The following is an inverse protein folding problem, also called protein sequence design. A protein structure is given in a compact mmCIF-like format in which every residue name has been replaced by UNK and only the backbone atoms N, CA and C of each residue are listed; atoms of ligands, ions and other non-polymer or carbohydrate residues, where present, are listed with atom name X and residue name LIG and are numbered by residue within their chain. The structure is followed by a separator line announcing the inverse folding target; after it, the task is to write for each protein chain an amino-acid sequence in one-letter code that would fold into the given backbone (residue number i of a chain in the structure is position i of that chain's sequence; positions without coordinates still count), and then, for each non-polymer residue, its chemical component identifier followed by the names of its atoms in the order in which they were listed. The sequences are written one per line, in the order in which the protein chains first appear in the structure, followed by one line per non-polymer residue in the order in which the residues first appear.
data_IF_660060349185
#
_entry.id   IF_660060349185
#
_cell.length_a   1.000
_cell.length_b   1.000
_cell.length_c   1.000
_cell.angle_alpha   90.00
_cell.angle_beta   90.00
_cell.angle_gamma   90.00
#
_symmetry.space_group_name_H-M   'P 1'
#
loop_
_entity.id
_entity.type
_entity.pdbx_description
1 polymer ?
#
# COMPACT_ATOMS: atom_id res chain seq x y z
N UNK A 1 -19.14 56.19 -38.51
CA UNK A 1 -18.54 55.72 -37.64
C UNK A 1 -19.37 55.23 -36.49
N UNK A 2 -19.14 53.49 -36.62
CA UNK A 2 -19.30 52.85 -35.64
C UNK A 2 -18.35 51.76 -35.12
N UNK A 3 -17.92 51.96 -33.89
CA UNK A 3 -17.34 51.11 -33.54
C UNK A 3 -17.53 49.96 -33.05
N UNK A 4 -17.01 48.86 -33.52
CA UNK A 4 -17.50 47.18 -33.00
C UNK A 4 -16.52 46.82 -31.97
N UNK A 5 -16.79 46.86 -30.61
CA UNK A 5 -16.04 45.79 -29.56
C UNK A 5 -15.92 44.76 -30.31
N UNK A 6 -14.64 44.00 -30.75
CA UNK A 6 -14.87 42.44 -30.35
C UNK A 6 -14.23 42.07 -29.16
N UNK A 7 -15.38 41.77 -28.38
CA UNK A 7 -14.79 40.85 -27.32
C UNK A 7 -13.92 39.36 -27.59
N UNK A 8 -12.67 39.30 -27.57
CA UNK A 8 -11.72 38.18 -27.66
C UNK A 8 -11.69 37.30 -26.42
N UNK A 9 -12.54 35.95 -26.40
CA UNK A 9 -12.69 35.04 -25.77
C UNK A 9 -11.38 34.21 -25.82
N UNK A 10 -10.22 34.79 -24.96
CA UNK A 10 -8.91 34.14 -24.51
C UNK A 10 -9.16 32.77 -23.55
N UNK A 11 -9.76 31.98 -24.23
CA UNK A 11 -9.95 30.53 -23.21
C UNK A 11 -8.04 29.78 -23.69
N UNK A 12 -7.43 30.61 -22.27
CA UNK A 12 -6.28 30.25 -22.06
C UNK A 12 -6.57 27.98 -21.51
N UNK A 13 -5.92 27.20 -22.58
CA UNK A 13 -5.76 26.43 -21.74
C UNK A 13 -4.19 26.45 -20.96
N UNK A 14 -4.15 26.24 -19.49
CA UNK A 14 -3.51 26.45 -18.72
C UNK A 14 -2.90 25.01 -18.56
N UNK A 15 -1.63 25.11 -19.53
CA UNK A 15 -1.05 23.48 -19.39
C UNK A 15 -0.49 23.52 -17.83
N UNK A 16 -1.37 22.96 -16.75
CA UNK A 16 -0.65 22.01 -15.54
C UNK A 16 0.84 21.99 -16.53
N UNK A 17 1.82 22.72 -15.67
CA UNK A 17 3.34 22.32 -15.91
C UNK A 17 3.18 20.73 -14.88
N UNK A 18 3.75 19.67 -15.73
CA UNK A 18 3.83 18.88 -14.92
C UNK A 18 5.38 19.03 -13.62
N UNK A 19 5.33 18.48 -12.33
CA UNK A 19 5.91 18.21 -11.21
C UNK A 19 6.61 16.79 -11.07
N UNK A 20 7.67 17.45 -10.36
CA UNK A 20 9.06 16.43 -10.16
C UNK A 20 8.76 15.53 -9.05
N UNK A 21 8.65 14.09 -8.92
CA UNK A 21 8.58 13.39 -7.46
C UNK A 21 10.00 12.71 -7.76
N UNK A 22 10.18 12.49 -6.39
CA UNK A 22 11.48 11.91 -5.52
C UNK A 22 10.73 10.78 -4.81
N UNK A 23 12.20 9.53 -5.12
CA UNK A 23 11.59 8.54 -4.83
C UNK A 23 12.57 8.06 -3.89
N UNK A 24 12.46 7.32 -2.51
CA UNK A 24 11.33 6.57 -1.85
C UNK A 24 10.73 7.80 -1.48
N UNK A 25 9.53 7.83 -1.64
CA UNK A 25 8.54 8.64 -0.76
C UNK A 25 8.14 8.30 0.66
N UNK A 26 8.28 6.76 0.97
CA UNK A 26 8.63 6.63 2.11
C UNK A 26 10.04 5.65 2.44
N UNK A 27 11.27 6.53 3.05
CA UNK A 27 12.41 5.88 3.24
C UNK A 27 12.87 4.49 3.92
N UNK A 28 13.60 3.70 4.11
CA UNK A 28 13.42 2.93 5.05
C UNK A 28 12.18 1.57 4.93
N UNK A 29 12.49 0.99 5.77
CA UNK A 29 11.20 -0.15 6.01
C UNK A 29 9.76 0.15 6.10
N UNK A 30 9.31 0.38 5.07
CA UNK A 30 7.69 0.52 4.34
C UNK A 30 7.48 -0.13 3.28
N UNK A 31 7.24 -1.33 3.71
CA UNK A 31 6.85 -2.67 2.67
C UNK A 31 5.08 -2.39 2.73
N UNK A 32 5.24 -3.64 1.36
CA UNK A 32 3.57 -3.37 1.30
C UNK A 32 2.64 -2.44 0.81
N UNK A 33 3.22 -1.28 0.42
CA UNK A 33 1.92 -0.18 0.28
C UNK A 33 0.65 -0.18 0.10
N UNK A 34 -0.25 0.39 0.91
CA UNK A 34 -1.70 0.33 0.45
C UNK A 34 -1.98 1.80 0.58
N UNK A 35 -2.68 2.40 -0.17
CA UNK A 35 -3.08 3.85 0.17
C UNK A 35 -4.36 4.40 -0.31
N UNK A 36 -4.41 5.28 0.29
CA UNK A 36 -6.54 5.81 -0.06
C UNK A 36 -6.51 7.20 0.36
N UNK A 37 -7.05 7.81 -0.77
CA UNK A 37 -7.06 9.07 -0.88
C UNK A 37 -8.55 9.72 0.04
N UNK A 38 -8.59 10.60 0.53
CA UNK A 38 -9.49 10.66 1.34
C UNK A 38 -10.43 12.33 1.68
N UNK A 39 -11.68 12.64 1.24
CA UNK A 39 -11.68 14.16 0.79
C UNK A 39 -12.18 14.92 2.02
N UNK A 40 -12.95 14.20 2.53
CA UNK A 40 -13.27 14.99 3.82
C UNK A 40 -12.53 15.11 5.01
N UNK A 41 -11.21 14.29 4.49
CA UNK A 41 -10.09 14.47 5.70
C UNK A 41 -8.54 15.62 5.06
N UNK A 42 -9.64 16.73 4.83
CA UNK A 42 -8.68 17.59 3.95
C UNK A 42 -7.94 17.24 2.79
N UNK A 43 -8.69 16.39 2.43
CA UNK A 43 -7.99 15.90 0.69
C UNK A 43 -6.80 15.07 1.00
N UNK A 44 -6.72 14.38 2.70
CA UNK A 44 -5.09 14.13 2.36
C UNK A 44 -5.56 12.89 2.14
N UNK A 45 -4.08 12.29 1.67
CA UNK A 45 -3.85 10.87 1.51
C UNK A 45 -3.13 10.04 2.43
N UNK A 46 -3.72 8.85 3.03
CA UNK A 46 -3.14 7.96 4.08
C UNK A 46 -2.67 6.21 2.79
N UNK A 47 -1.53 6.18 3.98
CA UNK A 47 -1.13 4.69 3.28
C UNK A 47 -0.37 4.09 4.58
N UNK A 48 -0.40 3.02 4.33
CA UNK A 48 -0.31 1.76 5.49
C UNK A 48 1.01 0.99 4.76
N UNK A 49 1.59 0.37 6.15
CA UNK A 49 2.94 -0.59 5.38
C UNK A 49 2.67 -1.61 6.49
N UNK A 50 3.41 -2.41 5.85
CA UNK A 50 3.72 -3.99 6.46
C UNK A 50 4.83 -3.72 8.03
N UNK A 51 4.35 -4.45 8.53
CA UNK A 51 5.41 -4.43 10.15
C UNK A 51 5.83 -5.43 10.68
N UNK A 52 5.81 -6.66 10.55
CA UNK A 52 6.19 -8.11 10.45
C UNK A 52 5.82 -8.24 12.11
N UNK A 53 7.85 -8.04 12.73
CA UNK A 53 7.42 -8.29 14.00
C UNK A 53 7.28 -6.97 15.02
N UNK A 54 7.86 -5.73 13.65
CA UNK A 54 7.72 -4.29 14.98
C UNK A 54 6.62 -3.89 15.65
N UNK A 55 6.21 -3.59 17.08
CA UNK A 55 5.28 -2.76 17.60
C UNK A 55 5.75 -1.47 18.03
N UNK A 56 5.03 -0.97 18.16
CA UNK A 56 3.32 -0.76 17.52
C UNK A 56 3.34 -0.72 15.89
N UNK A 57 2.22 -1.97 15.70
CA UNK A 57 2.39 -2.61 14.39
C UNK A 57 1.36 -1.77 13.63
N UNK A 58 1.84 -1.82 12.01
CA UNK A 58 1.14 -1.25 10.96
C UNK A 58 1.34 0.47 10.74
N UNK A 59 2.62 0.96 10.59
CA UNK A 59 2.19 2.53 10.60
C UNK A 59 1.38 3.11 9.57
N UNK A 60 0.44 4.22 10.08
CA UNK A 60 -0.16 4.93 9.29
C UNK A 60 0.33 6.39 8.93
N UNK A 61 0.66 6.42 7.82
CA UNK A 61 0.74 8.03 7.17
C UNK A 61 0.04 8.59 6.07
N UNK A 62 0.20 9.92 6.51
CA UNK A 62 -0.76 11.00 5.86
C UNK A 62 -0.14 11.85 5.20
N UNK A 63 -0.59 12.14 3.68
CA UNK A 63 0.43 13.23 3.23
C UNK A 63 -0.77 14.18 2.58
N UNK A 64 -0.37 15.05 1.59
CA UNK A 64 -1.26 16.20 1.17
C UNK A 64 -0.71 16.15 -0.42
N UNK A 65 0.61 16.29 -0.17
CA UNK A 65 1.20 16.56 -1.51
C UNK A 65 2.02 15.17 -2.40
N UNK A 66 1.87 14.18 -1.86
CA UNK A 66 2.68 13.10 -2.08
C UNK A 66 3.85 13.15 -1.96
N UNK A 67 4.57 14.01 -1.32
CA UNK A 67 5.89 14.00 -1.41
C UNK A 67 6.45 14.50 -0.12
N UNK A 68 5.53 14.96 1.07
CA UNK A 68 5.77 15.07 2.55
C UNK A 68 4.99 14.26 3.47
N UNK A 69 5.06 13.15 3.98
CA UNK A 69 4.74 12.56 4.88
C UNK A 69 4.64 12.30 6.15
N UNK A 70 4.10 12.57 7.10
CA UNK A 70 3.55 12.34 8.47
C UNK A 70 3.20 11.20 9.02
N UNK A 71 4.08 10.79 10.14
CA UNK A 71 3.19 9.77 10.82
C UNK A 71 2.42 9.77 12.10
N UNK A 72 1.04 9.46 11.45
CA UNK A 72 0.28 9.96 12.54
C UNK A 72 -0.74 8.95 13.01
N UNK A 73 -0.53 7.68 12.85
CA UNK A 73 -1.02 7.04 14.02
C UNK A 73 -0.34 5.20 13.49
N UNK A 74 -0.61 4.00 14.49
CA UNK A 74 -0.31 2.74 14.48
C UNK A 74 -1.67 2.11 14.56
N UNK A 75 -2.21 1.09 13.63
CA UNK A 75 -3.39 0.22 13.47
C UNK A 75 -3.25 -0.52 14.89
N UNK A 76 -1.94 -1.00 15.24
CA UNK A 76 -1.96 -2.16 16.32
C UNK A 76 -1.01 -1.14 17.19
N UNK A 77 -1.54 -0.96 18.19
CA UNK A 77 -1.18 0.39 19.17
C UNK A 77 -1.31 -0.61 20.87
N UNK A 78 -2.40 -1.72 21.26
CA UNK A 78 -2.56 -2.25 22.15
C UNK A 78 -2.20 -3.78 22.09
N UNK A 79 -1.90 -4.32 23.40
CA UNK A 79 -1.83 -6.20 23.76
C UNK A 79 -2.91 -6.67 23.22
N UNK A 80 -4.36 -5.98 23.81
CA UNK A 80 -5.14 -6.73 23.40
C UNK A 80 -6.18 -6.92 22.10
N UNK A 81 -5.80 -6.01 21.33
CA UNK A 81 -5.93 -6.08 19.94
C UNK A 81 -5.14 -7.20 19.74
N UNK A 82 -3.96 -7.60 19.67
CA UNK A 82 -3.32 -9.07 18.98
C UNK A 82 -2.65 -9.68 19.99
N UNK A 83 -3.69 -10.46 20.83
CA UNK A 83 -2.73 -11.70 22.06
C UNK A 83 -1.93 -12.16 21.16
N UNK A 84 -1.97 -13.10 20.03
CA UNK A 84 -1.14 -13.99 19.58
C UNK A 84 -0.09 -13.20 19.24
N UNK A 85 0.21 -11.72 18.79
CA UNK A 85 1.36 -11.50 18.19
C UNK A 85 2.85 -11.62 19.29
N UNK A 86 2.53 -12.08 20.91
CA UNK A 86 2.93 -12.03 21.69
C UNK A 86 3.24 -13.26 21.87
N UNK A 87 3.25 -14.38 21.12
CA UNK A 87 3.74 -15.33 21.17
C UNK A 87 4.99 -15.48 20.28
N UNK A 88 5.71 -16.46 20.88
CA UNK A 88 7.37 -16.18 19.62
C UNK A 88 7.19 -16.93 18.21
N UNK A 89 7.57 -16.08 17.50
CA UNK A 89 7.73 -15.82 15.83
C UNK A 89 9.17 -15.94 14.97
N UNK A 90 9.30 -16.46 14.03
CA UNK A 90 10.59 -15.94 13.45
C UNK A 90 10.51 -14.96 12.60
N UNK A 91 11.76 -14.50 12.35
CA UNK A 91 12.00 -12.61 11.90
C UNK A 91 11.20 -12.74 10.82
N UNK A 92 10.73 -13.56 9.71
CA UNK A 92 9.76 -13.73 8.68
C UNK A 92 7.91 -13.76 8.97
N UNK A 93 7.71 -13.57 10.13
CA UNK A 93 6.46 -13.94 10.81
C UNK A 93 5.90 -12.89 10.70
N UNK A 94 4.70 -12.03 11.58
CA UNK A 94 4.22 -11.50 11.97
C UNK A 94 2.98 -11.00 10.72
N UNK A 95 3.14 -9.07 11.45
CA UNK A 95 2.08 -8.69 10.34
C UNK A 95 2.60 -8.51 9.06
N UNK A 96 2.32 -9.16 7.88
CA UNK A 96 2.47 -9.15 6.72
C UNK A 96 1.89 -8.02 5.79
N UNK A 97 1.76 -7.99 4.61
CA UNK A 97 1.04 -6.99 3.58
C UNK A 97 -0.34 -6.20 3.98
N UNK A 98 -0.45 -4.85 4.52
CA UNK A 98 -1.89 -4.59 4.86
C UNK A 98 -2.97 -4.03 3.80
N UNK A 99 -4.18 -4.03 3.60
CA UNK A 99 -4.75 -3.06 2.54
C UNK A 99 -5.74 -2.11 3.50
N UNK A 100 -5.23 -1.03 2.72
CA UNK A 100 -5.97 -0.30 3.49
C UNK A 100 -7.19 0.65 2.49
N UNK A 101 -8.67 0.92 3.09
CA UNK A 101 -9.42 1.65 2.34
C UNK A 101 -10.21 2.16 3.15
N UNK A 102 -10.76 3.28 2.60
CA UNK A 102 -12.07 3.89 2.82
C UNK A 102 -13.23 4.10 2.38
N UNK A 103 -14.27 4.20 3.24
CA UNK A 103 -15.77 4.05 2.61
C UNK A 103 -16.16 4.51 3.49
N UNK A 104 -17.18 5.65 3.20
CA UNK A 104 -18.27 6.19 4.46
C UNK A 104 -17.92 6.18 5.73
N UNK A 105 -16.70 6.80 5.79
CA UNK A 105 -16.42 7.59 6.74
C UNK A 105 -16.06 6.61 7.52
N UNK A 106 -15.05 6.00 7.56
CA UNK A 106 -14.51 5.01 7.97
C UNK A 106 -13.95 4.46 7.35
N UNK A 107 -12.38 3.87 7.88
CA UNK A 107 -11.47 3.26 7.51
C UNK A 107 -11.83 1.37 7.82
N UNK A 108 -10.69 1.28 7.13
CA UNK A 108 -11.11 -0.66 6.91
C UNK A 108 -9.39 -1.07 6.34
N UNK A 109 -8.76 -1.29 7.61
CA UNK A 109 -7.92 -2.31 7.20
C UNK A 109 -7.36 -3.62 7.28
N UNK A 110 -7.20 -4.46 6.57
CA UNK A 110 -7.14 -5.69 6.85
C UNK A 110 -5.56 -6.18 6.48
N UNK A 111 -5.11 -7.31 7.29
CA UNK A 111 -4.05 -8.22 6.99
C UNK A 111 -4.04 -9.29 7.41
N UNK A 112 -2.58 -10.08 7.29
CA UNK A 112 -2.25 -11.30 7.95
C UNK A 112 -1.17 -10.97 9.21
N UNK A 113 -1.56 -11.87 10.16
CA UNK A 113 -0.44 -12.25 11.27
C UNK A 113 0.01 -13.41 10.90
N UNK A 114 0.81 -14.33 10.45
CA UNK A 114 1.43 -14.91 9.92
C UNK A 114 2.60 -15.68 10.87
N UNK A 115 1.99 -17.08 11.56
CA UNK A 115 2.74 -17.65 12.66
C UNK A 115 3.41 -18.38 11.70
N UNK A 116 4.90 -18.17 11.20
CA UNK A 116 5.69 -18.65 10.59
C UNK A 116 6.62 -19.44 11.60
N UNK A 117 6.18 -20.07 12.69
CA UNK A 117 7.02 -21.29 12.85
C UNK A 117 6.26 -22.47 12.20
N UNK A 118 4.74 -22.37 11.40
CA UNK A 118 3.85 -23.56 11.45
C UNK A 118 4.11 -23.88 10.03
N UNK A 119 4.31 -24.75 9.36
CA UNK A 119 4.29 -25.11 8.10
C UNK A 119 3.82 -23.98 7.31
N UNK A 120 3.75 -24.12 5.71
CA UNK A 120 3.53 -23.22 4.91
C UNK A 120 2.13 -23.96 4.41
N UNK A 121 1.40 -25.26 4.51
CA UNK A 121 0.46 -25.97 4.28
C UNK A 121 -0.23 -26.26 5.73
N UNK A 122 -0.20 -25.56 6.79
CA UNK A 122 -0.86 -25.09 7.73
C UNK A 122 -1.66 -24.27 8.17
N UNK A 123 -3.03 -24.42 7.32
CA UNK A 123 -4.11 -23.45 7.35
C UNK A 123 -4.09 -22.59 8.45
N UNK A 124 -3.37 -23.11 10.02
CA UNK A 124 -3.62 -22.48 11.29
C UNK A 124 -2.50 -20.86 11.10
N UNK A 125 -1.38 -20.90 10.41
CA UNK A 125 -0.40 -20.13 9.68
C UNK A 125 -1.00 -18.85 10.16
N UNK A 126 -1.71 -18.74 9.22
CA UNK A 126 -2.52 -17.64 9.04
C UNK A 126 -3.74 -16.86 9.15
N UNK A 127 -3.51 -15.89 10.21
CA UNK A 127 -4.59 -15.24 11.00
C UNK A 127 -5.01 -13.82 10.62
N UNK A 128 -5.89 -13.93 10.05
CA UNK A 128 -6.38 -12.78 9.28
C UNK A 128 -7.70 -12.12 9.41
N UNK A 129 -7.78 -10.41 9.96
CA UNK A 129 -8.76 -9.59 10.21
C UNK A 129 -8.85 -8.84 9.67
N UNK A 130 -9.85 -7.71 9.98
CA UNK A 130 -10.14 -6.08 9.46
C UNK A 130 -10.35 -5.30 11.06
N UNK A 131 -9.32 -4.73 10.63
CA UNK A 131 -9.58 -3.52 11.87
C UNK A 131 -10.07 -2.12 11.42
N UNK A 132 -10.82 -1.14 11.95
CA UNK A 132 -11.54 0.28 11.75
C UNK A 132 -11.04 0.87 12.26
N UNK A 133 -11.00 2.32 12.16
CA UNK A 133 -11.18 3.28 13.01
C UNK A 133 -12.03 4.76 11.91
N UNK A 134 -12.64 5.57 12.44
CA UNK A 134 -13.09 6.72 11.95
C UNK A 134 -12.06 7.99 12.06
N UNK A 135 -10.98 8.02 13.13
CA UNK A 135 -10.27 8.82 13.06
C UNK A 135 -8.11 8.45 13.09
N UNK A 136 -8.30 8.24 11.80
CA UNK A 136 -6.80 7.57 11.46
C UNK A 136 -5.65 8.52 12.00
N UNK A 137 -5.87 9.64 12.76
CA UNK A 137 -4.08 10.26 13.41
C UNK A 137 -4.44 9.82 14.95
N UNK A 138 -5.08 8.81 15.47
CA UNK A 138 -5.09 8.21 16.81
C UNK A 138 -5.05 6.85 16.85
N UNK A 139 -3.96 6.59 17.46
CA UNK A 139 -3.79 5.01 17.54
C UNK A 139 -4.94 4.28 17.99
N UNK A 140 -5.19 4.69 19.30
CA UNK A 140 -5.96 4.04 20.46
C UNK A 140 -7.84 3.98 19.25
N UNK A 141 -7.96 4.38 18.45
CA UNK A 141 -9.18 4.99 17.59
C UNK A 141 -9.84 3.30 17.21
N UNK A 142 -8.46 2.86 16.46
CA UNK A 142 -8.43 1.41 15.96
C UNK A 142 -9.15 0.34 16.64
N UNK A 143 -10.56 -0.02 16.09
CA UNK A 143 -11.10 -1.12 17.13
C UNK A 143 -10.22 -2.42 16.95
N UNK A 144 -11.16 -3.18 18.06
CA UNK A 144 -10.20 -4.81 18.37
C UNK A 144 -10.55 -5.04 16.79
N UNK A 145 -9.71 -6.64 16.05
CA UNK A 145 -9.96 -7.46 15.23
C UNK A 145 -11.50 -8.12 15.05
N UNK A 146 -12.20 -7.89 13.85
CA UNK A 146 -12.94 -8.82 13.09
C UNK A 146 -11.88 -9.79 12.61
N UNK A 147 -11.88 -11.21 12.95
CA UNK A 147 -11.32 -12.02 12.38
C UNK A 147 -12.12 -12.57 11.29
N UNK A 148 -11.54 -13.20 9.85
CA UNK A 148 -12.20 -13.90 9.68
C UNK A 148 -11.05 -15.14 9.06
N UNK A 149 -11.45 -16.36 8.06
CA UNK A 149 -10.99 -17.72 7.99
C UNK A 149 -10.83 -17.93 6.61
N UNK A 150 -9.23 -17.52 6.27
CA UNK A 150 -8.69 -17.86 5.14
C UNK A 150 -7.48 -18.51 5.04
N UNK A 151 -7.19 -19.32 3.97
CA UNK A 151 -5.98 -19.99 3.80
C UNK A 151 -5.01 -19.52 3.42
N UNK A 152 -4.21 -18.03 3.79
CA UNK A 152 -3.46 -17.76 2.91
C UNK A 152 -3.33 -16.08 3.46
N UNK A 153 -2.93 -14.95 2.86
CA UNK A 153 -2.17 -13.94 3.05
C UNK A 153 -2.50 -12.53 1.84
N UNK A 154 -2.36 -11.44 2.37
CA UNK A 154 -2.50 -10.12 1.68
C UNK A 154 -3.90 -10.01 1.37
N UNK A 155 -4.91 -10.08 2.18
CA UNK A 155 -6.42 -9.63 2.21
C UNK A 155 -6.80 -8.35 1.56
N UNK A 156 -7.31 -8.21 0.53
CA UNK A 156 -7.99 -6.81 -0.08
C UNK A 156 -9.30 -6.96 0.45
N UNK A 157 -9.81 -5.82 0.78
CA UNK A 157 -11.24 -5.54 0.63
C UNK A 157 -11.53 -4.59 -0.94
N UNK A 158 -13.06 -5.05 -1.31
CA UNK A 158 -13.29 -4.67 -2.68
C UNK A 158 -14.95 -3.87 -2.23
N UNK A 159 -15.64 -2.95 -2.64
CA UNK A 159 -16.58 -3.04 -2.42
C UNK A 159 -17.59 -2.91 -3.85
N UNK A 160 -18.47 -3.51 -4.59
CA UNK A 160 -19.46 -3.64 -5.38
C UNK A 160 -20.67 -2.79 -5.12
N UNK A 161 -21.01 -2.57 -6.54
CA UNK A 161 -22.37 -1.70 -7.37
C UNK A 161 -23.41 -2.88 -6.78
N UNK A 162 -23.36 -3.79 -6.62
CA UNK A 162 -24.47 -4.86 -5.69
C UNK A 162 -24.54 -4.26 -4.89
N UNK A 163 -23.67 -3.79 -3.65
CA UNK A 163 -23.91 -3.10 -2.19
C UNK A 163 -23.19 -4.17 -1.07
N UNK A 164 -22.51 -5.26 -1.91
CA UNK A 164 -21.56 -6.21 -0.89
C UNK A 164 -20.28 -5.47 -0.81
N UNK A 165 -19.55 -6.20 0.21
CA UNK A 165 -17.95 -6.09 0.18
C UNK A 165 -17.54 -7.60 -0.17
N UNK A 166 -16.53 -7.20 -0.53
CA UNK A 166 -15.54 -8.55 -1.04
C UNK A 166 -14.34 -8.50 -0.57
N UNK A 167 -13.80 -9.47 -0.43
CA UNK A 167 -11.99 -9.82 -0.59
C UNK A 167 -11.37 -11.10 -1.59
N UNK A 168 -10.46 -10.28 -1.52
CA UNK A 168 -9.14 -11.13 -2.45
C UNK A 168 -7.97 -11.15 -1.71
N UNK A 169 -7.64 -13.07 -1.63
CA UNK A 169 -6.33 -13.33 -1.04
C UNK A 169 -5.80 -14.14 -1.54
N UNK A 170 -4.49 -14.22 -1.22
CA UNK A 170 -3.34 -14.94 -2.50
C UNK A 170 -3.14 -16.34 -1.21
N UNK A 171 -2.83 -17.59 -1.92
CA UNK A 171 -2.31 -18.59 -0.83
C UNK A 171 -0.74 -19.08 -1.65
N UNK A 172 -0.24 -19.53 -0.59
CA UNK A 172 0.81 -20.13 -1.07
C UNK A 172 1.02 -21.95 -1.39
N UNK A 173 -0.17 -22.20 -0.80
CA UNK A 173 -0.26 -23.95 -1.23
C UNK A 173 -1.84 -23.74 -2.07
N UNK A 174 -1.41 -23.77 -3.71
CA UNK A 174 -2.17 -24.22 -4.56
C UNK A 174 -2.32 -25.26 -4.91
N UNK A 175 -3.34 -26.58 -4.43
CA UNK A 175 -3.52 -27.71 -5.12
C UNK A 175 -4.18 -27.16 -6.65
N UNK A 176 -3.21 -27.73 -7.58
CA UNK A 176 -3.52 -26.98 -8.94
C UNK A 176 -3.07 -25.44 -9.33
N UNK A 177 -2.28 -25.07 -8.81
CA UNK A 177 -1.80 -23.68 -9.44
C UNK A 177 -3.10 -22.60 -8.96
N UNK A 178 -3.73 -22.87 -8.32
CA UNK A 178 -4.99 -21.78 -8.25
C UNK A 178 -4.42 -21.18 -6.55
N UNK A 179 -4.31 -19.66 -6.82
CA UNK A 179 -3.27 -18.88 -5.78
C UNK A 179 -4.37 -17.67 -5.49
N UNK A 180 -4.70 -17.07 -7.08
CA UNK A 180 -6.18 -15.61 -6.15
C UNK A 180 -7.33 -16.07 -5.82
N UNK A 181 -7.65 -16.33 -4.57
CA UNK A 181 -9.20 -16.71 -4.11
C UNK A 181 -9.52 -14.83 -3.98
N UNK A 182 -11.56 -14.81 -4.17
CA UNK A 182 -12.03 -13.96 -4.25
C UNK A 182 -13.66 -14.50 -3.70
N UNK A 183 -13.96 -13.58 -2.89
CA UNK A 183 -15.47 -14.16 -2.10
C UNK A 183 -15.92 -12.88 -1.24
N UNK A 184 -17.86 -12.93 -0.88
CA UNK A 184 -18.40 -11.88 -0.76
C UNK A 184 -17.97 -12.18 0.76
N UNK A 185 -17.47 -10.95 1.62
CA UNK A 185 -17.84 -10.63 2.91
C UNK A 185 -18.73 -9.97 3.95
N UNK A 186 -18.87 -10.96 5.02
CA UNK A 186 -19.90 -9.93 6.00
C UNK A 186 -18.66 -9.02 7.15
N UNK A 187 -18.62 -7.62 7.12
CA UNK A 187 -17.72 -6.88 7.69
C UNK A 187 -17.95 -6.88 8.93
N UNK A 188 -18.92 -7.19 10.03
CA UNK A 188 -19.36 -6.95 11.21
C UNK A 188 -18.68 -8.82 11.68
N UNK A 189 -19.01 -10.03 10.75
CA UNK A 189 -19.17 -11.08 12.04
C UNK A 189 -17.38 -11.63 11.32
N UNK A 190 -17.03 -11.25 10.00
CA UNK A 190 -15.74 -11.82 9.56
C UNK A 190 -16.52 -13.30 8.41
N UNK A 191 -17.57 -13.20 8.14
CA UNK A 191 -18.54 -14.37 7.64
C UNK A 191 -17.66 -14.62 6.47
N UNK A 192 -17.20 -15.22 5.66
CA UNK A 192 -16.76 -15.35 4.31
C UNK A 192 -17.41 -16.08 3.57
N UNK A 193 -18.27 -15.71 2.42
CA UNK A 193 -19.02 -16.36 1.57
C UNK A 193 -18.27 -17.59 0.58
N UNK A 194 -19.02 -18.44 -0.41
CA UNK A 194 -18.10 -18.85 -1.18
C UNK A 194 -17.31 -18.61 -1.99
N UNK A 195 -15.89 -19.00 -1.81
CA UNK A 195 -14.69 -18.81 -2.45
C UNK A 195 -14.99 -19.20 -3.92
N UNK A 196 -14.22 -18.63 -4.78
CA UNK A 196 -13.69 -18.89 -6.03
C UNK A 196 -12.09 -18.24 -6.70
N UNK A 197 -11.54 -19.14 -6.79
CA UNK A 197 -10.33 -19.03 -7.42
C UNK A 197 -10.17 -18.25 -8.40
N UNK A 198 -9.74 -16.44 -9.00
CA UNK A 198 -10.16 -15.86 -10.09
C UNK A 198 -9.19 -15.39 -11.09
N UNK A 199 -8.03 -15.63 -10.79
CA UNK A 199 -6.93 -15.62 -11.94
C UNK A 199 -5.27 -16.40 -10.98
N UNK A 200 -4.76 -17.10 -12.10
CA UNK A 200 -3.99 -17.33 -11.12
C UNK A 200 -1.99 -16.58 -11.68
N UNK A 201 -2.07 -15.39 -12.13
CA UNK A 201 -0.97 -14.79 -12.89
C UNK A 201 -0.70 -14.90 -14.13
N UNK A 202 0.29 -14.53 -14.27
CA UNK A 202 0.85 -14.60 -15.25
C UNK A 202 1.81 -15.76 -15.97
N UNK A 203 2.05 -16.83 -14.84
CA UNK A 203 2.58 -17.53 -14.95
C UNK A 203 4.17 -17.18 -13.89
N UNK A 204 4.58 -16.70 -13.20
CA UNK A 204 5.39 -15.80 -12.21
C UNK A 204 5.16 -16.51 -11.03
N UNK A 205 6.55 -16.83 -10.21
CA UNK A 205 6.30 -17.58 -9.12
C UNK A 205 5.61 -16.71 -7.93
N UNK A 206 4.92 -17.29 -6.96
CA UNK A 206 4.20 -16.56 -5.95
C UNK A 206 3.41 -14.88 -6.15
N UNK A 207 2.44 -15.32 -6.86
CA UNK A 207 1.49 -14.92 -7.52
C UNK A 207 0.65 -13.96 -5.82
N UNK A 208 0.36 -12.71 -5.43
CA UNK A 208 -0.26 -12.22 -4.51
C UNK A 208 -0.12 -10.52 -4.50
N UNK A 209 -0.73 -10.10 -3.34
CA UNK A 209 -1.00 -8.78 -3.03
C UNK A 209 -2.21 -8.40 -3.76
N UNK A 210 -3.28 -9.47 -4.20
CA UNK A 210 -4.20 -9.05 -5.00
C UNK A 210 -5.54 -7.97 -4.26
N UNK A 211 -5.64 -6.41 -5.94
CA UNK A 211 -6.39 -5.83 -5.14
C UNK A 211 -7.29 -5.29 -6.83
N UNK A 212 -8.54 -5.17 -6.60
CA UNK A 212 -9.81 -5.18 -7.36
C UNK A 212 -10.07 -3.71 -7.32
N UNK A 213 -10.42 -3.22 -8.77
CA UNK A 213 -10.75 -1.79 -9.42
C UNK A 213 -11.83 -2.41 -10.23
N UNK A 214 -12.85 -1.38 -10.06
CA UNK A 214 -13.79 -1.24 -11.28
C UNK A 214 -14.22 0.30 -12.18
N UNK A 215 -13.86 -0.81 -13.19
CA UNK A 215 -13.70 1.08 -14.51
C UNK A 215 -13.95 0.66 -15.63
N UNK A 216 -15.01 1.38 -16.42
CA UNK A 216 -15.33 0.81 -17.73
C UNK A 216 -15.87 -0.15 -17.80
N UNK A 217 -17.16 -0.74 -17.03
CA UNK A 217 -17.34 -1.98 -16.55
C UNK A 217 -16.72 -2.72 -16.75
N UNK A 218 -15.50 -3.28 -16.11
CA UNK A 218 -14.89 -3.84 -15.97
C UNK A 218 -14.21 -3.85 -14.50
N UNK A 219 -14.27 -5.43 -13.85
CA UNK A 219 -13.01 -5.39 -12.60
C UNK A 219 -11.91 -5.71 -13.29
N UNK A 220 -10.54 -4.78 -12.94
CA UNK A 220 -9.56 -5.04 -13.16
C UNK A 220 -8.67 -5.61 -11.99
N UNK A 221 -8.23 -6.62 -11.55
CA UNK A 221 -7.33 -7.59 -10.52
C UNK A 221 -6.04 -7.16 -10.95
N UNK A 222 -4.91 -6.47 -10.16
CA UNK A 222 -3.81 -6.43 -9.84
C UNK A 222 -3.40 -7.15 -8.74
N UNK A 223 -2.13 -7.59 -9.17
CA UNK A 223 -1.33 -8.44 -8.41
C UNK A 223 0.03 -8.47 -8.39
N UNK A 224 0.75 -8.98 -7.70
CA UNK A 224 2.32 -8.47 -7.30
C UNK A 224 2.59 -10.65 -7.73
N UNK A 225 4.14 -10.64 -8.70
CA UNK A 225 4.25 -12.31 -8.47
C UNK A 225 5.99 -11.80 -9.03
N UNK A 226 7.02 -13.03 -9.19
CA UNK A 226 8.04 -12.96 -9.08
C UNK A 226 8.99 -13.18 -7.71
N UNK A 227 7.74 -13.10 -6.50
CA UNK A 227 8.59 -13.05 -5.58
C UNK A 227 8.67 -11.39 -4.86
N UNK A 228 8.65 -11.60 -3.96
CA UNK A 228 9.66 -9.48 -3.23
C UNK A 228 11.01 -9.44 -3.42
N UNK A 229 12.15 -10.40 -4.22
CA UNK A 229 13.17 -10.45 -4.35
C UNK A 229 13.39 -9.72 -6.31
N UNK A 230 14.31 -9.76 -6.25
CA UNK A 230 14.82 -9.14 -7.85
C UNK A 230 14.12 -9.49 -9.19
N UNK A 231 12.92 -10.61 -8.80
CA UNK A 231 12.05 -11.01 -10.27
C UNK A 231 11.18 -10.23 -10.18
N UNK A 232 10.66 -9.40 -8.83
CA UNK A 232 9.41 -8.91 -8.52
C UNK A 232 8.48 -8.12 -9.43
N UNK A 233 7.81 -8.14 -9.93
CA UNK A 233 6.87 -7.50 -11.16
C UNK A 233 4.85 -7.02 -10.69
N UNK A 234 4.63 -6.35 -10.95
CA UNK A 234 3.19 -6.41 -10.94
C UNK A 234 2.81 -6.71 -12.23
N UNK A 235 1.61 -7.53 -12.55
CA UNK A 235 0.22 -8.07 -13.50
C UNK A 235 -0.58 -7.24 -13.23
N UNK A 236 -1.68 -7.37 -14.41
CA UNK A 236 -2.75 -7.04 -14.47
C UNK A 236 -3.70 -7.97 -15.08
N UNK A 237 -4.77 -8.25 -15.17
CA UNK A 237 -6.09 -8.68 -15.79
C UNK A 237 -7.42 -8.13 -15.28
N UNK A 238 -8.27 -8.21 -16.50
CA UNK A 238 -9.85 -7.64 -15.90
C UNK A 238 -11.14 -8.88 -16.49
N UNK A 239 -11.72 -8.46 -15.98
CA UNK A 239 -13.25 -8.95 -16.42
C UNK A 239 -14.31 -8.27 -16.40
N UNK A 240 -15.42 -8.56 -17.52
CA UNK A 240 -16.79 -8.29 -16.90
C UNK A 240 -17.70 -8.90 -15.88
N UNK A 241 -17.03 -9.85 -15.47
CA UNK A 241 -17.94 -10.08 -14.28
C UNK A 241 -16.62 -10.62 -13.62
N UNK A 242 -17.30 -10.33 -11.61
CA UNK A 242 -16.42 -10.39 -10.71
C UNK A 242 -15.66 -11.21 -10.37
N UNK A 243 -15.76 -12.56 -10.95
CA UNK A 243 -15.53 -13.67 -10.65
C UNK A 243 -14.55 -14.56 -11.56
N UNK A 244 -15.15 -14.56 -12.91
CA UNK A 244 -14.52 -14.92 -14.03
C UNK A 244 -15.18 -15.10 -15.59
N UNK A 245 -14.22 -15.16 -16.88
CA UNK A 245 -12.75 -15.39 -16.71
C UNK A 245 -12.05 -14.08 -16.63
N UNK A 246 -11.13 -13.82 -16.25
CA UNK A 246 -9.82 -13.03 -16.11
C UNK A 246 -9.47 -13.00 -17.35
N UNK A 247 -9.31 -11.69 -17.94
CA UNK A 247 -8.40 -11.99 -19.50
C UNK A 247 -7.20 -10.95 -19.10
N UNK A 248 -5.48 -11.48 -19.23
CA UNK A 248 -4.96 -11.13 -19.22
C UNK A 248 -4.15 -9.89 -19.74
N UNK A 249 -3.51 -8.56 -18.73
CA UNK A 249 -3.13 -7.45 -19.73
C UNK A 249 -1.69 -8.39 -20.78
N UNK A 250 -2.50 -8.15 -22.32
CA UNK A 250 -1.13 -8.52 -23.04
C UNK A 250 0.42 -7.66 -22.89
N UNK A 251 0.16 -6.64 -22.46
CA UNK A 251 1.45 -6.11 -22.04
C UNK A 251 2.28 -6.28 -20.51
N UNK A 252 1.68 -7.18 -20.30
CA UNK A 252 2.18 -7.37 -18.49
C UNK A 252 3.78 -8.09 -19.05
N UNK A 253 4.80 -8.04 -17.80
CA UNK A 253 4.32 -7.35 -16.27
C UNK A 253 4.18 -5.94 -16.69
N UNK A 254 3.22 -4.59 -15.94
CA UNK A 254 3.22 -3.55 -15.83
C UNK A 254 4.20 -2.54 -15.41
N UNK A 255 4.37 -3.52 -14.55
CA UNK A 255 5.76 -2.34 -13.64
C UNK A 255 6.78 -3.59 -13.41
N UNK A 256 8.17 -3.41 -13.48
CA UNK A 256 9.26 -4.05 -12.94
C UNK A 256 10.52 -3.70 -13.47
N UNK A 257 11.50 -3.39 -12.65
CA UNK A 257 12.88 -3.39 -13.16
C UNK A 257 13.93 -3.98 -12.79
N UNK A 258 13.49 -6.10 -12.90
CA UNK A 258 13.63 -6.82 -12.92
C UNK A 258 14.68 -6.89 -14.27
N UNK A 259 15.61 -7.54 -14.12
CA UNK A 259 16.75 -7.96 -15.43
C UNK A 259 17.19 -6.24 -16.07
N UNK A 260 17.31 -5.14 -14.96
CA UNK A 260 17.98 -4.28 -15.33
C UNK A 260 18.86 -3.54 -14.69
N UNK A 261 19.63 -2.47 -14.82
CA UNK A 261 20.54 -1.80 -13.89
C UNK A 261 20.33 -0.54 -13.31
N UNK A 262 18.83 -0.63 -13.11
CA UNK A 262 18.14 0.55 -12.41
C UNK A 262 18.96 0.29 -10.67
N UNK A 263 18.64 1.33 -9.87
CA UNK A 263 19.46 1.51 -8.69
C UNK A 263 18.02 1.36 -7.94
N UNK A 264 16.84 1.10 -8.13
CA UNK A 264 15.53 1.20 -7.74
C UNK A 264 15.53 -0.59 -8.52
N UNK A 265 15.02 -1.48 -7.28
CA UNK A 265 14.71 -2.93 -8.12
C UNK A 265 13.60 -3.20 -7.23
N UNK A 266 13.39 -4.70 -7.54
CA UNK A 266 11.85 -5.69 -6.85
C UNK A 266 10.87 -4.61 -6.68
N UNK A 267 10.70 -3.89 -7.68
CA UNK A 267 9.42 -3.20 -7.47
C UNK A 267 8.13 -4.19 -7.68
N UNK A 268 7.27 -4.15 -6.88
CA UNK A 268 6.03 -4.40 -6.67
C UNK A 268 4.90 -4.31 -5.63
N UNK A 269 4.26 -5.35 -5.49
CA UNK A 269 2.98 -5.45 -4.71
C UNK A 269 2.25 -4.09 -4.68
N UNK A 270 1.84 -3.98 -5.68
CA UNK A 270 1.44 -2.66 -5.80
C UNK A 270 0.15 -1.77 -5.61
N UNK A 271 -0.23 -0.61 -5.39
CA UNK A 271 -1.76 -0.41 -4.69
C UNK A 271 -1.87 0.88 -5.41
N UNK A 272 -3.40 1.01 -6.33
CA UNK A 272 -3.22 2.29 -6.90
C UNK A 272 -4.43 3.21 -6.66
N UNK A 273 -4.23 4.40 -6.50
CA UNK A 273 -5.41 5.36 -6.09
C UNK A 273 -5.25 7.05 -6.79
N UNK A 274 -6.41 7.62 -6.77
CA UNK A 274 -6.57 8.80 -7.24
C UNK A 274 -6.76 9.77 -6.35
N UNK A 275 -6.28 11.24 -6.74
CA UNK A 275 -5.91 11.94 -6.18
C UNK A 275 -7.61 12.89 -6.27
N UNK A 276 -7.03 14.15 -5.57
CA UNK A 276 -8.54 15.33 -5.37
C UNK A 276 -8.87 15.52 -7.21
N UNK A 277 -7.65 15.78 -7.67
CA UNK A 277 -7.96 16.01 -9.13
C UNK A 277 -8.23 14.83 -10.46
N UNK A 278 -8.56 13.69 -9.74
CA UNK A 278 -8.73 12.65 -10.22
C UNK A 278 -7.66 11.87 -11.15
N UNK A 279 -6.47 12.51 -10.96
CA UNK A 279 -4.99 11.97 -11.45
C UNK A 279 -4.83 10.61 -10.79
N UNK A 280 -4.33 9.39 -11.39
CA UNK A 280 -4.40 8.07 -11.03
C UNK A 280 -2.62 7.97 -10.16
N UNK A 281 -2.12 7.81 -9.53
CA UNK A 281 -1.24 7.36 -8.84
C UNK A 281 -0.95 5.41 -8.82
N UNK A 282 -0.18 5.71 -8.30
CA UNK A 282 0.59 4.04 -7.98
C UNK A 282 1.34 3.92 -7.05
N UNK A 283 1.53 3.56 -5.81
CA UNK A 283 2.68 2.64 -4.65
C UNK A 283 3.03 1.66 -5.08
N UNK A 284 4.39 1.31 -4.80
CA UNK A 284 5.12 0.11 -4.63
C UNK A 284 5.89 -0.21 -3.94
N UNK A 285 6.68 -1.37 -3.60
CA UNK A 285 7.65 -1.56 -2.97
C UNK A 285 8.23 -1.72 -3.35
N UNK A 286 9.52 -1.41 -3.19
CA UNK A 286 11.16 -1.31 -3.68
C UNK A 286 12.49 -1.20 -2.86
N UNK A 287 13.33 -1.67 -3.60
CA UNK A 287 14.77 -1.73 -2.46
C UNK A 287 15.54 -1.04 -3.06
N UNK A 288 16.37 -0.20 -3.01
CA UNK A 288 17.61 0.51 -3.28
C UNK A 288 18.72 -0.25 -2.90
N UNK A 289 19.31 -0.95 -4.50
CA UNK A 289 19.83 -2.54 -4.36
C UNK A 289 21.71 -1.74 -4.84
N UNK A 290 22.67 -1.82 -3.75
CA UNK A 290 23.46 -1.74 -4.13
C UNK A 290 24.30 -3.21 -4.45
N UNK A 291 25.23 -3.23 -5.27
CA UNK A 291 25.90 -4.36 -5.40
C UNK A 291 27.64 -4.67 -4.67
N UNK A 292 28.02 -5.07 -3.52
CA UNK A 292 28.82 -5.32 -2.98
C UNK A 292 29.76 -6.14 -3.31
N UNK A 293 31.79 -6.29 -3.29
CA UNK A 293 31.84 -7.26 -2.68
C UNK A 293 32.13 -7.38 -1.67
N UNK A 294 31.55 -9.11 -0.89
CA UNK A 294 31.84 -9.37 0.45
C UNK A 294 32.53 -10.71 0.09
N UNK A 295 33.78 -10.68 1.13
CA UNK A 295 34.42 -12.01 0.61
C UNK A 295 34.71 -12.33 -0.66
N UNK A 296 34.99 -11.84 -1.43
CA UNK A 296 35.28 -11.92 -2.97
C UNK A 296 34.50 -12.27 -3.89
N UNK A 297 33.04 -12.25 -3.66
CA UNK A 297 31.65 -12.78 -4.03
C UNK A 297 30.43 -11.43 -3.77
N UNK A 298 30.14 -11.24 -5.36
CA UNK A 298 29.59 -10.10 -5.10
C UNK A 298 27.59 -10.05 -4.73
N UNK A 299 27.91 -9.22 -3.53
CA UNK A 299 26.26 -9.65 -2.99
C UNK A 299 25.71 -8.19 -3.35
N UNK A 300 23.92 -8.28 -3.29
CA UNK A 300 23.41 -7.23 -3.34
C UNK A 300 22.49 -7.12 -2.38
N UNK A 301 23.20 -5.85 -1.31
CA UNK A 301 22.97 -5.27 -0.52
C UNK A 301 21.41 -4.61 -0.30
N UNK A 302 20.17 -4.12 0.38
CA UNK A 302 19.76 -3.37 1.13
C UNK A 302 19.44 -2.92 1.99
N UNK A 303 20.05 -2.09 2.80
CA UNK A 303 20.45 -1.68 4.28
C UNK A 303 19.16 -1.13 4.64
N UNK A 304 18.26 -0.41 4.02
CA UNK A 304 17.10 0.03 4.09
C UNK A 304 15.72 -0.75 3.92
N UNK A 305 16.33 -2.21 3.56
CA UNK A 305 14.67 -3.20 3.13
C UNK A 305 13.98 -2.85 2.26
N UNK A 306 12.88 -2.83 2.62
CA UNK A 306 11.65 -2.51 1.10
C UNK A 306 10.99 -0.98 1.79
N UNK A 307 10.97 -0.25 0.22
CA UNK A 307 10.64 1.39 1.11
C UNK A 307 9.82 1.39 -0.10
N UNK A 308 8.86 2.39 0.02
CA UNK A 308 8.08 2.93 -1.15
C UNK A 308 7.76 3.77 -1.65
N UNK A 309 7.64 3.43 -2.91
CA UNK A 309 8.04 4.45 -4.27
C UNK A 309 6.69 5.08 -5.24
N UNK A 310 6.85 5.89 -5.54
CA UNK A 310 5.35 6.06 -6.14
C UNK A 310 5.62 7.00 -7.67
N UNK A 311 4.62 6.72 -8.18
CA UNK A 311 4.60 6.91 -9.82
C UNK A 311 3.30 7.20 -10.12
N UNK A 312 3.28 8.02 -11.33
CA UNK A 312 2.32 8.31 -12.18
C UNK A 312 1.59 7.49 -13.12
N UNK A 313 0.20 6.99 -13.30
CA UNK A 313 -0.27 6.07 -13.58
C UNK A 313 -1.23 6.64 -14.52
N UNK A 314 -1.08 6.04 -16.39
CA UNK A 314 -2.24 7.07 -17.13
C UNK A 314 -3.14 5.72 -17.44
N UNK A 315 -4.13 5.84 -17.09
CA UNK A 315 -5.41 4.89 -17.25
C UNK A 315 -6.80 5.65 -17.57
N UNK A 316 -6.49 5.73 -19.42
CA UNK A 316 -7.76 5.94 -19.97
C UNK A 316 -8.90 5.17 -20.46
N UNK A 317 -9.96 5.92 -20.61
CA UNK A 317 -11.09 5.13 -20.84
C UNK A 317 -10.92 3.93 -21.99
N UNK A 318 -11.50 2.88 -21.41
CA UNK A 318 -11.63 1.56 -22.03
C UNK A 318 -10.25 0.89 -22.33
N UNK A 319 -8.97 1.32 -21.95
CA UNK A 319 -7.59 1.08 -21.92
C UNK A 319 -7.56 0.48 -20.37
N UNK A 320 -6.13 0.11 -20.54
CA UNK A 320 -5.01 -0.99 -19.65
C UNK A 320 -4.69 0.28 -18.80
N UNK A 321 -4.30 0.09 -17.69
CA UNK A 321 -3.18 1.18 -16.96
C UNK A 321 -1.68 1.12 -17.88
N UNK A 322 -0.89 2.32 -17.65
CA UNK A 322 0.08 2.49 -18.00
C UNK A 322 0.81 3.19 -17.15
N UNK A 323 1.66 2.11 -16.53
CA UNK A 323 2.70 3.05 -14.80
C UNK A 323 3.78 3.46 -15.60
N UNK A 324 4.32 4.62 -15.18
CA UNK A 324 5.68 4.56 -15.46
C UNK A 324 7.06 4.05 -14.75
N UNK A 325 8.07 3.52 -15.14
CA UNK A 325 9.04 3.09 -14.91
C UNK A 325 9.09 3.62 -13.25
N UNK A 326 9.93 3.05 -12.18
CA UNK A 326 10.64 3.76 -10.99
C UNK A 326 11.51 4.01 -11.27
N UNK A 327 11.96 5.24 -10.87
CA UNK A 327 13.36 6.04 -10.52
C UNK A 327 13.54 6.62 -9.39
N UNK A 328 14.23 7.44 -8.92
CA UNK A 328 14.78 8.18 -8.17
C UNK A 328 14.53 9.60 -8.51
N UNK A 329 14.11 10.09 -9.70
CA UNK A 329 13.56 11.70 -10.08
C UNK A 329 12.48 11.23 -11.23
N UNK A 330 10.72 11.62 -10.83
CA UNK A 330 9.91 11.34 -11.75
C UNK A 330 9.50 12.44 -12.36
N UNK A 331 9.18 12.72 -13.81
CA UNK A 331 8.24 13.78 -14.16
C UNK A 331 6.99 13.03 -14.30
N UNK A 332 5.84 13.89 -13.09
CA UNK A 332 4.48 13.23 -12.95
C UNK A 332 3.22 14.63 -13.55
N UNK A 333 2.19 14.10 -13.06
CA UNK A 333 1.05 14.29 -13.62
C UNK A 333 1.78 16.23 -12.08
N UNK A 334 1.07 17.24 -12.09
CA UNK A 334 0.98 18.39 -11.08
C UNK A 334 0.43 17.46 -9.66
N UNK A 335 1.44 17.52 -9.33
CA UNK A 335 1.28 17.23 -7.46
C UNK A 335 0.33 18.12 -7.17
N UNK A 336 -0.94 17.21 -5.83
CA UNK A 336 -1.83 17.65 -5.08
C UNK A 336 -1.11 19.33 -4.30
N UNK A 337 -2.14 20.28 -4.31
CA UNK A 337 -1.92 21.41 -3.71
C UNK A 337 -0.87 21.51 -2.77
N UNK A 338 0.62 22.19 -2.32
CA UNK A 338 1.10 22.24 -0.93
C UNK A 338 0.47 23.29 -0.22
N UNK A 339 -0.48 24.11 -0.80
CA UNK A 339 -0.95 25.42 -0.08
C UNK A 339 -1.67 25.22 1.23
N UNK A 340 -2.48 24.07 1.29
CA UNK A 340 -3.01 23.52 2.21
C UNK A 340 -2.56 22.90 3.40
N UNK A 341 -1.71 23.58 3.95
CA UNK A 341 -0.64 23.26 4.99
C UNK A 341 -1.21 23.85 6.66
N UNK A 342 -2.23 23.20 7.03
CA UNK A 342 -2.35 22.66 8.83
C UNK A 342 -1.21 21.14 8.09
N UNK A 343 -0.21 21.05 8.88
CA UNK A 343 0.24 20.24 9.19
C UNK A 343 -0.42 18.64 9.39
N UNK A 344 -0.44 17.47 9.27
CA UNK A 344 -1.29 16.94 10.10
C UNK A 344 -0.41 16.46 11.53
N UNK A 345 -0.66 15.83 12.15
CA UNK A 345 -1.25 16.24 13.85
C UNK A 345 0.20 14.79 14.11
N UNK A 346 0.96 14.43 13.27
CA UNK A 346 1.82 13.34 13.17
C UNK A 346 3.15 13.74 13.13
N UNK A 347 4.39 12.97 12.61
CA UNK A 347 5.68 13.68 13.58
C UNK A 347 6.33 12.86 11.46
N UNK A 348 6.83 14.07 10.72
CA UNK A 348 7.33 13.85 9.41
C UNK A 348 7.95 12.67 9.68
N UNK A 349 8.01 11.75 8.68
CA UNK A 349 8.82 10.20 7.90
C UNK A 349 10.36 10.91 7.93
N UNK A 350 10.74 12.34 7.31
CA UNK A 350 11.92 12.42 7.06
C UNK A 350 12.95 13.72 8.25
N UNK A 351 11.56 14.08 9.09
CA UNK A 351 12.22 14.67 10.68
C UNK A 351 13.16 13.44 11.15
N UNK A 352 14.01 14.87 12.11
CA UNK A 352 14.99 14.01 13.08
C UNK A 352 14.17 12.89 13.62
N UNK A 353 15.56 12.02 13.75
CA UNK A 353 15.24 10.98 14.76
C UNK A 353 15.12 10.98 16.69
N UNK A 354 15.71 12.61 16.18
CA UNK A 354 15.88 13.13 17.40
C UNK A 354 15.17 14.12 18.19
N UNK A 355 14.20 13.05 19.24
CA UNK A 355 13.33 14.19 19.99
C UNK A 355 13.28 14.60 21.41
N UNK A 356 13.61 15.60 21.65
CA UNK A 356 13.70 16.21 22.99
C UNK A 356 12.41 16.50 23.38
N UNK A 357 12.55 15.93 24.87
CA UNK A 357 11.05 15.98 26.24
C UNK A 357 11.30 16.39 26.82
N UNK A 358 10.27 17.09 28.17
CA UNK A 358 10.69 17.46 29.28
C UNK A 358 10.55 16.45 30.51
N UNK A 359 11.20 16.52 31.60
CA UNK A 359 10.85 15.82 32.27
C UNK A 359 9.66 15.41 32.84
N UNK A 360 9.25 13.84 33.08
CA UNK A 360 7.91 13.56 33.35
C UNK A 360 6.55 14.08 32.39
N UNK A 361 6.92 14.41 30.94
CA UNK A 361 6.14 14.43 29.67
C UNK A 361 5.98 12.74 29.53
N UNK A 362 4.53 12.31 28.56
CA UNK A 362 4.41 11.68 27.99
C UNK A 362 5.49 11.54 26.94
N UNK A 363 5.93 10.13 26.09
CA UNK A 363 6.90 9.99 25.04
C UNK A 363 5.69 10.38 24.26
N UNK A 364 6.25 11.27 23.40
CA UNK A 364 5.76 11.46 21.56
C UNK A 364 4.58 10.40 21.15
N UNK A 365 3.70 10.65 20.70
CA UNK A 365 2.82 9.52 20.17
C UNK A 365 3.73 9.35 19.22
N UNK A 366 3.77 8.05 18.55
CA UNK A 366 4.48 7.44 17.10
C UNK A 366 5.63 7.50 16.80
N UNK A 367 6.24 7.48 18.35
CA UNK A 367 7.61 7.53 18.52
C UNK A 367 8.33 6.21 18.36
N UNK A 368 7.50 4.93 18.03
CA UNK A 368 7.69 3.94 17.78
C UNK A 368 8.79 3.37 17.33
N UNK A 369 9.23 4.47 15.70
CA UNK A 369 10.74 4.59 15.12
C UNK A 369 11.83 5.36 14.98
N UNK A 370 11.57 6.05 16.55
CA UNK A 370 13.05 7.15 16.70
C UNK A 370 13.87 6.18 18.00
N UNK A 371 14.95 7.19 17.69
CA UNK A 371 16.07 6.90 19.00
C UNK A 371 15.73 7.96 20.32
N UNK A 372 14.99 7.20 20.82
CA UNK A 372 15.12 8.39 22.23
C UNK A 372 15.96 8.46 23.06
N UNK A 373 16.73 9.52 22.77
CA UNK A 373 17.63 10.34 23.69
C UNK A 373 17.16 10.75 24.15
N UNK A 374 17.85 10.71 26.04
CA UNK A 374 17.47 11.63 27.32
C UNK A 374 18.49 12.69 26.90
N UNK A 375 18.52 13.88 25.93
CA UNK A 375 19.35 15.05 26.17
C UNK A 375 19.46 15.64 27.03
N UNK A 376 20.55 15.72 27.82
CA UNK A 376 21.51 16.86 28.90
C UNK A 376 20.37 17.40 30.40
N UNK A 377 20.25 16.61 31.35
CA UNK A 377 20.29 16.79 32.57
C UNK A 377 21.96 16.94 33.58
N UNK A 378 22.43 18.03 33.27
CA UNK A 378 23.69 18.61 34.16
C UNK A 378 23.40 20.37 34.23
#
# INVERSE_FOLDING_TARGET
MKTACVLSLLLGAVRALNSTIYNPILPGFHPDPSCVFVPNLNNNIFCASSSFLSFPGILITASKDLQHWDRVSHAFSRQDQLPAFAQPNTEVGGIWGPTLRYREGRFYLTTTDVLAPLPDDDDSRWVNFIVTTTDPYRSDSWSDPVYFDVDGYDPSLFWDDDGLAYLSWATLNSVNDKIIWHAPIDLDSGSIGTRVNIWNGTGGTTPEGPHMYKKDGYYHLLIAEGGTGKGHMVTIARSKRIYRPYESNPLNPILTNADTTEYFQAEGHADLFQDASGHWWGVALSMRLGAEIVNGEQMFLSPMGRETVLYPVTWRENEWPILLPVRGEISAWPLPSQDAVGSSPGIGVTSSDEVDFALASALPANSGSLWVSRSKLL
#
